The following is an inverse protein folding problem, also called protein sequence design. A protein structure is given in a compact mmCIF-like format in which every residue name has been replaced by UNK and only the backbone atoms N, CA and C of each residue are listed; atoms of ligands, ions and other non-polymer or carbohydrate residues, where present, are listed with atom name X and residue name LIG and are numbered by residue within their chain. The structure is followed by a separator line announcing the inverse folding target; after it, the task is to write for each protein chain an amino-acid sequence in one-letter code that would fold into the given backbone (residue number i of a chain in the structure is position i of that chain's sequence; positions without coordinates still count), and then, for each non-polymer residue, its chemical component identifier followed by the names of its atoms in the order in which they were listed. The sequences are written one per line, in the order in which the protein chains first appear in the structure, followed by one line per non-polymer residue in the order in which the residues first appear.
data_IF_178784730024
#
_entry.id   IF_178784730024
#
_cell.length_a   1.000
_cell.length_b   1.000
_cell.length_c   1.000
_cell.angle_alpha   90.00
_cell.angle_beta   90.00
_cell.angle_gamma   90.00
#
_symmetry.space_group_name_H-M   'P 1'
#
loop_
_entity.id
_entity.type
_entity.pdbx_description
1 polymer ?
#
# COMPACT_ATOMS: atom_id res chain seq x y z
N UNK A 1 15.05 4.61 20.24
CA UNK A 1 15.92 3.56 19.83
C UNK A 1 14.44 2.99 19.22
N UNK A 2 14.76 2.49 17.15
CA UNK A 2 13.91 1.61 16.59
C UNK A 2 14.14 0.38 17.23
N UNK A 3 13.42 -0.55 17.72
CA UNK A 3 13.53 -2.08 17.92
C UNK A 3 13.16 -2.83 16.41
N UNK A 4 12.40 -2.24 15.84
CA UNK A 4 11.22 -3.28 14.63
C UNK A 4 12.00 -2.81 13.82
N UNK A 5 11.47 -3.35 12.66
CA UNK A 5 11.93 -3.21 11.26
C UNK A 5 11.40 -2.26 10.47
N UNK A 6 9.48 -2.43 10.66
CA UNK A 6 8.80 -1.05 10.07
C UNK A 6 9.22 0.27 10.55
N UNK A 7 10.10 0.51 11.91
CA UNK A 7 10.24 1.62 12.18
C UNK A 7 11.42 2.11 11.07
N UNK A 8 12.26 1.25 10.58
CA UNK A 8 13.30 2.09 9.63
C UNK A 8 12.61 2.08 8.45
N UNK A 9 11.30 1.95 7.87
CA UNK A 9 11.04 1.82 6.65
C UNK A 9 10.09 3.33 6.36
N UNK A 10 10.25 3.92 5.22
CA UNK A 10 10.05 5.32 5.06
C UNK A 10 8.57 5.39 5.08
N UNK A 11 7.71 6.55 4.78
CA UNK A 11 6.61 6.33 4.48
C UNK A 11 6.29 7.00 3.07
N UNK A 12 5.05 6.75 2.26
CA UNK A 12 4.80 7.22 0.77
C UNK A 12 4.53 9.25 1.23
N UNK A 13 4.30 9.55 -0.16
CA UNK A 13 3.87 10.93 -0.38
C UNK A 13 2.92 10.66 -1.62
N UNK A 14 1.79 11.52 -1.99
CA UNK A 14 1.51 11.88 -3.11
C UNK A 14 1.17 12.82 -3.73
N UNK A 15 0.90 13.64 -4.98
CA UNK A 15 0.40 14.31 -5.47
C UNK A 15 -0.57 14.18 -6.35
N UNK A 16 -1.22 15.21 -5.59
CA UNK A 16 -3.11 15.09 -5.97
C UNK A 16 -3.45 16.91 -6.48
N UNK A 17 -4.26 16.75 -7.05
CA UNK A 17 -5.59 18.31 -7.01
C UNK A 17 -6.45 18.22 -6.26
N UNK A 18 -6.54 18.43 -4.66
CA UNK A 18 -7.83 17.91 -3.98
C UNK A 18 -8.81 18.87 -4.16
N UNK A 19 -9.13 19.49 -4.30
CA UNK A 19 -9.81 20.93 -4.96
C UNK A 19 -10.02 21.28 -6.18
N UNK A 20 -9.65 20.24 -6.61
CA UNK A 20 -10.20 20.79 -8.44
C UNK A 20 -9.35 21.92 -8.92
N UNK A 21 -8.50 22.58 -8.14
CA UNK A 21 -8.37 24.32 -8.62
C UNK A 21 -6.88 24.14 -10.08
N UNK A 22 -6.43 23.15 -10.21
CA UNK A 22 -5.64 23.25 -11.53
C UNK A 22 -4.39 22.94 -11.07
N UNK A 23 -3.80 22.69 -9.57
CA UNK A 23 -2.93 22.98 -9.01
C UNK A 23 -2.67 21.58 -8.32
N UNK A 24 -1.65 20.89 -8.08
CA UNK A 24 -1.11 19.74 -7.54
C UNK A 24 -0.31 20.33 -6.18
N UNK A 25 -1.32 19.85 -5.20
CA UNK A 25 -1.02 19.50 -3.99
C UNK A 25 0.04 18.16 -3.14
N UNK A 26 0.39 18.39 -1.91
CA UNK A 26 0.73 17.29 -1.08
C UNK A 26 0.58 16.56 -0.16
N UNK A 27 0.16 15.40 -0.35
CA UNK A 27 0.08 14.49 1.17
C UNK A 27 1.20 13.74 1.49
N UNK A 28 1.47 13.63 2.10
CA UNK A 28 2.61 13.49 3.13
C UNK A 28 1.95 12.30 4.11
N UNK A 29 2.41 10.97 3.87
CA UNK A 29 2.48 10.08 4.84
C UNK A 29 3.45 10.23 5.98
N UNK A 30 2.77 10.00 7.38
CA UNK A 30 3.56 10.15 9.06
C UNK A 30 3.50 8.43 9.14
N UNK A 31 4.88 7.95 9.24
CA UNK A 31 5.29 7.19 10.10
C UNK A 31 6.13 7.38 11.43
N UNK A 32 5.26 6.60 12.76
CA UNK A 32 5.52 7.25 13.84
C UNK A 32 6.16 5.93 14.54
N UNK A 33 6.50 6.51 16.47
CA UNK A 33 6.94 5.44 17.17
C UNK A 33 5.86 4.53 17.24
N UNK A 34 6.23 3.27 18.01
CA UNK A 34 5.31 2.69 18.38
C UNK A 34 4.59 2.76 20.01
N UNK A 35 5.51 3.31 20.52
CA UNK A 35 5.29 3.77 21.55
C UNK A 35 5.93 5.01 21.90
N UNK A 36 5.54 5.67 22.95
CA UNK A 36 6.00 7.55 22.99
C UNK A 36 5.59 8.36 22.00
N UNK A 37 4.35 8.09 21.09
CA UNK A 37 4.30 8.93 19.95
C UNK A 37 4.25 10.28 20.59
N UNK A 38 4.99 10.96 19.22
CA UNK A 38 5.46 12.50 19.68
C UNK A 38 3.70 13.33 19.47
N UNK A 39 3.53 13.79 19.78
CA UNK A 39 2.12 14.94 20.01
C UNK A 39 2.41 15.51 18.40
N UNK A 40 1.40 15.87 17.90
CA UNK A 40 0.53 16.27 16.42
C UNK A 40 1.82 15.40 15.20
N UNK A 41 1.93 14.33 15.44
CA UNK A 41 2.36 13.42 14.86
C UNK A 41 1.50 12.65 13.68
N UNK A 42 1.16 13.08 12.59
CA UNK A 42 -0.09 12.87 11.68
C UNK A 42 0.55 13.10 10.62
N UNK A 43 -0.31 12.15 9.24
CA UNK A 43 -0.22 12.72 8.01
C UNK A 43 -0.66 14.19 7.87
N UNK A 44 0.43 14.65 6.75
CA UNK A 44 0.26 16.19 6.15
C UNK A 44 -0.55 16.42 4.46
N UNK A 45 -1.46 17.19 4.79
CA UNK A 45 -1.49 17.64 3.77
C UNK A 45 -1.90 18.82 3.37
N UNK A 46 -0.84 19.29 2.10
CA UNK A 46 -0.19 20.47 2.10
C UNK A 46 -1.05 21.32 0.81
N UNK A 47 -1.51 22.58 0.62
CA UNK A 47 -2.09 23.14 -0.37
C UNK A 47 -1.03 24.05 -1.17
N UNK A 48 -1.12 24.15 -2.60
CA UNK A 48 -0.06 24.96 -3.30
C UNK A 48 -1.06 26.69 -3.46
N UNK A 49 -0.46 27.07 -3.09
CA UNK A 49 -0.41 28.40 -2.73
C UNK A 49 -0.21 29.12 -4.28
N UNK A 50 -0.04 28.34 -5.44
CA UNK A 50 0.67 29.00 -6.38
C UNK A 50 1.35 30.47 -6.70
N UNK A 51 2.46 29.91 -5.53
CA UNK A 51 2.88 31.80 -5.41
C UNK A 51 5.01 30.36 -5.23
N UNK A 52 4.32 29.14 -5.51
CA UNK A 52 5.65 27.75 -4.80
C UNK A 52 6.21 28.59 -3.40
N UNK A 53 5.23 28.28 -2.70
CA UNK A 53 4.61 28.00 -0.98
C UNK A 53 3.49 26.95 -1.24
N UNK A 54 3.10 26.51 -0.11
CA UNK A 54 2.12 25.67 0.54
C UNK A 54 1.76 26.29 1.82
N UNK A 55 0.25 25.67 2.18
CA UNK A 55 -0.29 25.84 3.40
C UNK A 55 -0.77 24.39 4.30
N UNK A 56 -0.63 23.95 5.42
CA UNK A 56 -1.07 22.97 5.44
C UNK A 56 -2.24 23.11 6.26
N UNK A 57 -3.38 22.19 5.52
CA UNK A 57 -4.47 22.09 5.26
C UNK A 57 -5.22 20.73 5.89
N UNK A 58 -4.06 20.34 6.49
CA UNK A 58 -5.00 18.49 6.99
C UNK A 58 -6.30 18.69 7.94
N UNK A 59 -5.95 19.23 9.36
CA UNK A 59 -7.05 19.34 10.35
C UNK A 59 -8.65 20.18 9.47
N UNK A 60 -8.40 20.83 8.92
CA UNK A 60 -9.78 21.78 7.75
C UNK A 60 -10.00 20.31 7.00
N UNK A 61 -8.98 19.50 6.39
CA UNK A 61 -9.69 18.45 5.32
C UNK A 61 -9.97 17.24 6.39
N UNK A 62 -9.64 17.17 6.90
CA UNK A 62 -10.15 15.53 7.87
C UNK A 62 -8.88 14.97 7.89
N UNK A 63 -8.18 15.00 7.36
CA UNK A 63 -6.80 14.02 7.13
C UNK A 63 -6.08 13.67 8.47
N UNK A 64 -6.59 14.30 9.71
CA UNK A 64 -5.57 14.19 10.94
C UNK A 64 -5.72 12.73 11.29
N UNK A 65 -4.70 11.66 11.00
CA UNK A 65 -4.49 10.52 11.75
C UNK A 65 -3.39 10.60 12.04
N UNK A 66 -3.34 9.76 13.37
CA UNK A 66 -1.87 9.09 13.85
C UNK A 66 -1.88 7.63 13.48
N UNK A 67 -0.63 6.90 13.05
CA UNK A 67 -0.85 5.97 13.34
C UNK A 67 0.67 5.52 12.31
N UNK A 68 1.00 4.58 11.70
CA UNK A 68 1.87 3.67 11.31
C UNK A 68 1.40 3.82 9.64
N UNK A 69 1.67 5.16 8.71
CA UNK A 69 1.36 5.07 7.63
C UNK A 69 2.23 4.67 6.48
N UNK A 70 1.97 3.61 5.43
CA UNK A 70 3.21 3.51 4.71
C UNK A 70 3.21 4.03 3.47
N UNK A 71 1.89 3.69 2.61
CA UNK A 71 1.83 3.73 0.81
C UNK A 71 0.38 4.78 1.28
N UNK A 72 0.31 5.32 0.08
CA UNK A 72 -1.14 6.08 -0.78
C UNK A 72 -1.69 6.04 -2.10
N UNK A 73 -2.25 5.27 -2.47
CA UNK A 73 -3.00 5.16 -3.86
C UNK A 73 -4.28 6.25 -4.22
N UNK A 74 -4.41 6.97 -5.33
CA UNK A 74 -4.89 8.10 -5.55
C UNK A 74 -6.31 7.69 -6.69
N UNK A 75 -7.28 7.97 -6.66
CA UNK A 75 -8.08 7.67 -7.39
C UNK A 75 -9.55 8.12 -7.50
N UNK A 76 -10.63 8.12 -8.12
CA UNK A 76 -12.10 8.71 -8.43
C UNK A 76 -12.37 7.15 -8.09
N UNK A 77 -12.48 6.49 -7.15
CA UNK A 77 -13.16 4.98 -6.84
C UNK A 77 -14.90 5.16 -6.81
N UNK A 78 -15.29 6.15 -6.96
CA UNK A 78 -16.91 6.03 -6.51
C UNK A 78 -17.62 7.17 -7.96
N UNK A 79 -16.73 7.61 -9.01
CA UNK A 79 -16.67 8.41 -10.22
C UNK A 79 -17.65 9.76 -10.05
N UNK A 80 -17.41 9.99 -8.68
CA UNK A 80 -17.73 11.91 -8.69
C UNK A 80 -16.88 13.17 -9.07
N UNK A 81 -15.83 12.69 -9.79
CA UNK A 81 -14.98 13.54 -10.54
C UNK A 81 -13.94 14.24 -9.41
N UNK A 82 -14.08 13.58 -8.64
CA UNK A 82 -12.98 13.71 -7.17
C UNK A 82 -11.78 13.12 -6.85
N UNK A 83 -10.72 13.11 -6.69
CA UNK A 83 -9.52 12.18 -6.60
C UNK A 83 -9.79 12.21 -5.28
N UNK A 84 -9.98 10.85 -4.60
CA UNK A 84 -9.96 9.94 -3.39
C UNK A 84 -8.68 9.34 -2.79
N UNK A 85 -8.33 9.06 -1.29
CA UNK A 85 -7.54 8.58 -0.95
C UNK A 85 -7.22 7.40 -0.49
N UNK A 86 -7.01 6.04 -0.74
CA UNK A 86 -6.43 5.21 -0.03
C UNK A 86 -5.09 4.90 0.49
N UNK A 87 -5.15 5.14 2.15
CA UNK A 87 -4.11 5.25 2.90
C UNK A 87 -3.60 3.64 3.73
N UNK A 88 -2.15 2.92 3.05
CA UNK A 88 -2.39 1.62 3.50
C UNK A 88 -1.60 1.74 5.24
N UNK A 89 -1.42 1.44 6.29
CA UNK A 89 -1.09 1.59 7.24
C UNK A 89 -0.49 -0.15 8.12
N UNK A 90 0.08 -0.14 8.94
CA UNK A 90 -0.29 -1.18 9.72
C UNK A 90 -1.25 -1.49 11.06
N UNK A 91 -1.91 -2.44 10.96
CA UNK A 91 -3.13 -2.14 11.36
C UNK A 91 -4.24 -2.19 10.55
N UNK A 92 -5.40 -1.15 10.45
CA UNK A 92 -6.15 -0.64 9.51
C UNK A 92 -6.12 0.49 8.61
N UNK A 93 -6.33 -0.36 7.25
CA UNK A 93 -6.07 0.66 6.17
C UNK A 93 -7.13 1.75 5.99
N UNK A 94 -6.53 2.45 5.28
CA UNK A 94 -8.38 4.03 5.80
C UNK A 94 -8.64 4.36 3.95
N UNK A 95 -10.31 4.23 3.41
CA UNK A 95 -9.91 4.71 2.47
C UNK A 95 -11.30 6.16 2.85
N UNK A 96 -10.48 7.19 2.28
CA UNK A 96 -10.87 8.97 3.05
C UNK A 96 -11.57 9.21 1.32
N UNK A 97 -13.03 9.60 1.66
CA UNK A 97 -13.74 9.92 0.34
C UNK A 97 -13.59 10.88 -0.15
N UNK A 98 -13.27 11.93 -1.08
CA UNK A 98 -13.19 13.37 -1.38
C UNK A 98 -14.46 13.81 -1.27
N UNK A 99 -15.21 15.67 -0.55
CA UNK A 99 -16.59 15.59 -0.51
C UNK A 99 -16.62 16.53 -1.81
N UNK A 100 -15.55 16.72 -2.18
CA UNK A 100 -15.60 17.90 -3.73
C UNK A 100 -15.81 19.55 -2.73
N UNK A 101 -15.41 19.61 -1.23
CA UNK A 101 -15.86 21.14 -0.90
C UNK A 101 -14.50 21.24 0.19
N UNK A 102 -13.16 20.51 -0.32
CA UNK A 102 -12.02 20.38 0.34
C UNK A 102 -11.65 19.83 1.45
N UNK A 103 -12.71 18.86 1.72
CA UNK A 103 -12.49 17.71 3.07
C UNK A 103 -12.73 16.53 2.61
N UNK A 104 -12.18 15.37 3.13
CA UNK A 104 -12.40 14.15 2.96
C UNK A 104 -13.11 13.64 4.20
N UNK A 105 -13.92 12.14 3.99
CA UNK A 105 -14.61 11.53 5.25
C UNK A 105 -14.41 10.20 4.98
N UNK A 106 -13.61 9.57 6.38
CA UNK A 106 -13.92 7.98 6.05
C UNK A 106 -14.53 7.31 6.09
N UNK A 107 -14.54 6.50 5.08
CA UNK A 107 -15.61 5.84 4.62
C UNK A 107 -15.06 4.54 4.20
N UNK A 108 -14.09 3.95 5.13
CA UNK A 108 -13.62 2.60 5.64
C UNK A 108 -14.53 1.35 5.12
N UNK A 109 -15.41 1.87 6.63
CA UNK A 109 -16.69 1.38 7.41
C UNK A 109 -17.35 1.06 6.40
N UNK A 110 -17.97 2.29 5.61
CA UNK A 110 -19.23 1.98 5.02
C UNK A 110 -18.81 1.15 3.58
N UNK A 111 -17.29 1.21 3.02
CA UNK A 111 -16.98 0.80 2.00
C UNK A 111 -16.17 -0.63 2.01
N UNK A 112 -16.50 -1.20 3.21
CA UNK A 112 -16.57 -2.87 3.80
C UNK A 112 -15.32 -3.21 3.55
N UNK A 113 -14.22 -2.32 4.04
CA UNK A 113 -12.88 -2.16 3.97
C UNK A 113 -12.27 -2.37 5.30
N UNK A 114 -13.49 -2.59 6.09
CA UNK A 114 -12.29 -3.29 7.09
C UNK A 114 -11.93 -4.81 7.78
N UNK A 115 -10.16 -4.47 8.21
CA UNK A 115 -9.39 -5.67 8.39
C UNK A 115 -9.93 -6.42 9.19
N UNK A 116 -10.44 -7.61 8.77
CA UNK A 116 -10.97 -8.87 10.16
C UNK A 116 -9.20 -8.88 11.15
N UNK A 117 -8.36 -8.83 10.48
CA UNK A 117 -7.15 -9.12 11.90
C UNK A 117 -6.18 -7.78 11.49
N UNK A 118 -5.13 -7.76 11.94
CA UNK A 118 -4.02 -6.65 12.01
C UNK A 118 -3.67 -6.66 10.97
N UNK A 119 -3.07 -6.68 9.59
CA UNK A 119 -2.32 -6.19 8.59
C UNK A 119 -0.98 -5.23 8.56
N UNK A 120 0.28 -5.19 7.87
CA UNK A 120 0.78 -4.27 7.27
C UNK A 120 0.81 -4.32 5.80
N UNK A 121 -0.04 -3.35 5.53
CA UNK A 121 -0.33 -2.87 3.88
C UNK A 121 0.44 -1.56 3.66
N UNK A 122 1.39 -2.20 2.94
CA UNK A 122 2.42 -1.71 2.74
C UNK A 122 2.92 -0.95 0.92
N UNK A 123 1.82 -1.03 0.14
CA UNK A 123 1.45 -0.64 -0.98
C UNK A 123 0.23 -0.55 -1.45
N UNK A 124 -0.32 0.13 -2.44
CA UNK A 124 -1.50 -0.15 -3.19
C UNK A 124 -1.94 0.66 -4.28
N UNK A 125 -2.71 0.03 -5.18
CA UNK A 125 -2.90 0.94 -6.48
C UNK A 125 -4.50 0.61 -6.78
N UNK A 126 -5.02 1.62 -6.85
CA UNK A 126 -6.45 1.66 -7.60
C UNK A 126 -6.28 1.32 -9.31
N UNK A 127 -6.98 0.26 -9.38
CA UNK A 127 -6.70 -0.39 -10.70
C UNK A 127 -8.38 -0.88 -11.43
N UNK A 128 -8.72 -0.75 -12.38
CA UNK A 128 -9.94 -1.27 -13.20
C UNK A 128 -9.73 -3.19 -13.87
N UNK A 129 -9.24 -3.71 -13.07
CA UNK A 129 -9.10 -4.70 -13.73
C UNK A 129 -10.09 -5.77 -14.26
N UNK A 130 -11.49 -5.30 -14.25
CA UNK A 130 -12.79 -6.51 -15.24
C UNK A 130 -12.96 -5.31 -16.00
N UNK A 131 -12.33 -4.31 -16.02
CA UNK A 131 -13.09 -3.24 -17.48
C UNK A 131 -14.31 -2.72 -17.58
N UNK A 132 -15.10 -2.56 -16.29
CA UNK A 132 -16.61 -2.39 -16.13
C UNK A 132 -16.48 -1.04 -15.37
N UNK A 133 -15.50 0.01 -15.09
CA UNK A 133 -15.68 1.75 -15.11
C UNK A 133 -15.23 1.81 -13.91
N UNK A 134 -15.24 0.79 -13.13
CA UNK A 134 -14.93 0.97 -11.59
C UNK A 134 -13.58 0.94 -11.26
N UNK A 135 -13.22 1.71 -10.46
CA UNK A 135 -11.98 1.59 -9.61
C UNK A 135 -12.06 0.75 -8.39
N UNK A 136 -11.27 -0.61 -8.60
CA UNK A 136 -10.79 -1.78 -7.80
C UNK A 136 -9.45 -1.36 -7.33
N UNK A 137 -9.66 -1.93 -5.87
CA UNK A 137 -8.22 -1.86 -5.20
C UNK A 137 -7.50 -3.64 -4.86
N UNK A 138 -6.11 -2.98 -5.26
CA UNK A 138 -5.03 -3.88 -5.33
C UNK A 138 -4.34 -3.37 -3.44
N UNK A 139 -4.16 -4.27 -2.81
CA UNK A 139 -2.93 -3.85 -1.25
C UNK A 139 -2.22 -4.91 -1.12
N UNK A 140 -0.76 -4.26 -1.89
CA UNK A 140 -0.06 -5.40 -0.92
C UNK A 140 0.37 -5.30 0.84
N UNK A 141 0.81 -6.78 1.10
CA UNK A 141 1.15 -6.49 2.83
C UNK A 141 2.80 -7.08 2.79
N UNK A 142 3.25 -6.83 3.79
CA UNK A 142 4.70 -7.00 4.10
C UNK A 142 4.74 -8.21 4.46
N UNK A 143 4.61 -8.21 5.92
CA UNK A 143 4.50 -9.22 7.14
C UNK A 143 3.16 -8.94 7.68
N UNK A 144 3.10 -10.21 8.64
CA UNK A 144 2.47 -10.92 9.53
C UNK A 144 2.72 -10.27 10.53
N UNK A 145 2.72 -9.10 10.85
CA UNK A 145 3.56 -8.26 12.43
C UNK A 145 2.65 -7.88 13.64
N UNK A 146 3.40 -9.00 14.71
CA UNK A 146 2.94 -9.13 15.99
C UNK A 146 3.90 -8.68 16.70
N UNK A 147 3.20 -7.15 17.55
CA UNK A 147 4.44 -6.73 18.13
C UNK A 147 4.92 -7.25 19.46
N UNK A 148 3.90 -8.77 20.04
CA UNK A 148 4.52 -9.37 21.29
C UNK A 148 4.43 -10.23 21.35
N UNK A 149 5.16 -10.76 19.73
CA UNK A 149 5.50 -11.92 19.28
C UNK A 149 7.27 -11.86 18.52
N UNK A 150 7.35 -10.27 18.10
CA UNK A 150 8.13 -9.89 16.83
C UNK A 150 9.85 -9.97 17.71
N UNK A 151 10.81 -10.64 17.51
CA UNK A 151 11.86 -10.37 17.88
C UNK A 151 12.58 -9.13 17.73
N UNK A 152 13.20 -8.88 18.91
CA UNK A 152 13.98 -7.81 19.05
C UNK A 152 15.91 -7.87 18.68
N UNK A 153 16.12 -6.87 18.47
CA UNK A 153 17.49 -7.06 17.55
C UNK A 153 18.55 -8.14 18.70
N UNK A 154 18.64 -9.16 17.81
CA UNK A 154 20.32 -9.68 18.33
C UNK A 154 19.57 -11.08 19.12
N UNK A 155 18.13 -11.30 18.81
CA UNK A 155 17.03 -12.13 19.52
C UNK A 155 17.32 -13.74 18.37
N UNK A 156 17.62 -13.45 17.02
CA UNK A 156 17.69 -14.64 16.14
C UNK A 156 18.26 -14.15 15.28
N UNK A 157 19.00 -15.24 14.31
CA UNK A 157 20.11 -15.34 13.61
C UNK A 157 19.68 -14.36 12.38
N UNK A 158 18.96 -14.00 12.00
CA UNK A 158 18.00 -12.70 11.13
C UNK A 158 18.13 -11.41 11.71
N UNK A 159 18.50 -11.28 13.07
CA UNK A 159 18.40 -10.07 13.77
C UNK A 159 19.76 -9.59 14.22
N UNK A 160 21.25 -9.99 13.55
CA UNK A 160 22.21 -9.94 13.68
C UNK A 160 22.80 -9.90 12.45
N UNK A 161 24.00 -8.98 12.41
CA UNK A 161 24.80 -8.88 10.81
C UNK A 161 25.84 -8.58 11.39
N UNK A 162 26.75 -9.77 10.80
CA UNK A 162 28.29 -9.47 11.64
C UNK A 162 28.59 -9.81 12.71
N UNK A 163 27.52 -10.28 13.52
CA UNK A 163 27.72 -10.46 15.16
C UNK A 163 27.41 -9.26 15.80
N UNK A 164 26.73 -8.04 15.03
CA UNK A 164 25.97 -7.07 15.65
C UNK A 164 24.59 -7.35 15.65
N UNK A 165 24.43 -6.84 16.92
CA UNK A 165 22.42 -6.88 17.10
C UNK A 165 21.85 -5.39 16.15
N UNK A 166 21.13 -6.03 14.95
CA UNK A 166 20.52 -5.14 14.27
C UNK A 166 18.78 -5.59 14.16
N UNK A 167 17.94 -4.71 13.55
CA UNK A 167 16.51 -4.82 14.11
C UNK A 167 16.43 -6.26 12.69
N UNK A 168 15.49 -7.23 13.24
CA UNK A 168 14.92 -8.38 12.17
C UNK A 168 14.71 -7.87 10.62
N UNK A 169 15.36 -8.32 9.95
CA UNK A 169 14.77 -8.19 8.27
C UNK A 169 13.35 -8.93 8.21
N UNK A 170 13.07 -8.82 6.97
CA UNK A 170 11.75 -9.60 6.90
C UNK A 170 11.97 -11.17 6.61
N UNK A 171 13.28 -11.50 6.59
CA UNK A 171 13.67 -13.35 6.07
C UNK A 171 13.76 -13.70 7.44
N UNK A 172 12.52 -15.09 7.87
CA UNK A 172 12.47 -15.35 9.15
C UNK A 172 11.00 -15.00 9.87
N UNK A 173 9.98 -13.89 9.25
CA UNK A 173 8.86 -13.14 9.70
C UNK A 173 8.17 -13.70 8.79
N UNK A 174 6.75 -13.97 9.50
CA UNK A 174 5.71 -14.80 8.38
C UNK A 174 5.52 -13.56 7.66
N UNK A 175 4.97 -13.98 5.86
CA UNK A 175 4.99 -12.72 4.98
C UNK A 175 3.68 -13.40 5.30
N UNK A 176 3.31 -11.73 4.44
CA UNK A 176 2.06 -11.12 4.15
C UNK A 176 1.34 -11.61 2.94
N UNK A 177 0.09 -11.65 3.18
CA UNK A 177 -1.06 -11.82 2.28
C UNK A 177 -1.44 -10.64 1.44
N UNK A 178 -1.64 -10.26 0.07
CA UNK A 178 -1.90 -9.47 -0.53
C UNK A 178 -3.39 -9.56 -0.89
N UNK A 179 -4.27 -8.55 -0.95
CA UNK A 179 -5.54 -8.32 -1.21
C UNK A 179 -5.84 -7.55 -2.75
N UNK A 180 -6.83 -8.34 -3.17
CA UNK A 180 -7.64 -7.76 -4.62
C UNK A 180 -9.83 -7.33 -3.89
N UNK A 181 -9.76 -6.13 -4.01
CA UNK A 181 -11.33 -5.62 -3.44
C UNK A 181 -11.93 -5.18 -4.75
N UNK A 182 -12.73 -5.59 -5.52
CA UNK A 182 -13.79 -5.59 -6.39
C UNK A 182 -14.86 -4.13 -5.87
N UNK A 183 -14.25 -3.15 -6.56
CA UNK A 183 -15.93 -2.56 -6.76
C UNK A 183 -17.00 -2.70 -7.02
N UNK A 184 -18.15 -2.34 -6.05
CA UNK A 184 -19.01 -3.18 -6.23
C UNK A 184 -20.13 -1.56 -7.32
N UNK A 185 -19.32 -0.92 -7.68
CA UNK A 185 -20.02 0.33 -8.61
C UNK A 185 -21.06 1.14 -7.27
N UNK A 186 -21.44 0.71 -6.29
CA UNK A 186 -22.28 1.92 -5.21
C UNK A 186 -21.54 2.08 -3.90
N UNK A 187 -19.75 2.06 -4.16
CA UNK A 187 -19.14 2.82 -2.62
C UNK A 187 -18.63 1.64 -1.74
N UNK A 188 -19.15 0.71 -2.20
CA UNK A 188 -18.38 -0.49 -1.48
C UNK A 188 -17.58 -1.01 -2.11
N UNK A 189 -17.48 -2.55 -1.54
CA UNK A 189 -15.89 -3.28 -2.01
C UNK A 189 -16.27 -4.65 -1.61
N UNK A 190 -15.97 -5.67 -2.63
CA UNK A 190 -16.15 -6.75 -2.18
C UNK A 190 -14.34 -7.81 -1.76
N UNK A 191 -14.23 -8.05 -0.95
CA UNK A 191 -12.69 -9.14 -1.05
C UNK A 191 -12.98 -10.26 -1.99
N UNK A 192 -12.00 -10.09 -2.88
CA UNK A 192 -12.35 -11.09 -4.05
C UNK A 192 -10.56 -12.04 -3.99
N UNK A 193 -10.13 -11.73 -3.29
CA UNK A 193 -8.32 -12.73 -3.24
C UNK A 193 -8.49 -14.03 -3.11
N UNK A 194 -9.34 -14.33 -3.09
CA UNK A 194 -9.31 -15.92 -3.01
C UNK A 194 -9.41 -16.01 -4.44
N UNK A 195 -10.87 -15.79 -4.69
CA UNK A 195 -11.76 -15.86 -6.41
C UNK A 195 -10.77 -15.51 -7.54
N UNK A 196 -10.52 -14.26 -7.22
CA UNK A 196 -9.19 -13.89 -8.13
C UNK A 196 -7.93 -14.52 -8.58
N UNK A 197 -7.68 -15.44 -7.72
CA UNK A 197 -6.20 -16.58 -7.39
C UNK A 197 -5.03 -15.69 -6.90
N UNK A 198 -5.30 -14.42 -6.56
CA UNK A 198 -4.23 -14.02 -5.25
C UNK A 198 -3.71 -14.53 -3.98
N UNK A 199 -4.72 -15.02 -3.32
CA UNK A 199 -4.97 -15.77 -2.40
C UNK A 199 -5.25 -17.67 -2.18
N UNK A 200 -4.78 -18.14 -1.91
CA UNK A 200 -3.81 -18.13 -0.61
C UNK A 200 -2.40 -18.84 -1.11
N UNK A 201 -2.05 -19.16 -2.17
CA UNK A 201 -0.90 -19.76 -2.33
C UNK A 201 0.50 -18.71 -2.38
N UNK A 202 -0.06 -17.12 -2.76
CA UNK A 202 1.57 -16.17 -3.26
C UNK A 202 1.11 -15.68 -2.27
N UNK A 203 2.53 -15.58 -1.73
CA UNK A 203 3.04 -15.13 -0.49
C UNK A 203 4.00 -13.83 -0.96
N UNK A 204 4.44 -13.06 -0.50
CA UNK A 204 5.83 -11.96 -0.65
C UNK A 204 5.74 -11.05 0.62
N UNK A 205 7.02 -10.76 0.55
CA UNK A 205 7.24 -9.18 1.62
C UNK A 205 7.14 -8.25 0.72
N UNK A 206 5.73 -8.08 -0.19
CA UNK A 206 5.22 -7.05 -1.20
C UNK A 206 5.29 -5.70 -0.24
N UNK A 207 5.62 -4.80 -1.03
CA UNK A 207 6.59 -3.22 -0.43
C UNK A 207 5.59 -2.28 -1.64
N UNK A 208 5.75 -2.59 -2.54
CA UNK A 208 5.01 -1.63 -3.57
C UNK A 208 4.10 -2.19 -4.93
N UNK A 209 3.29 -1.39 -5.25
CA UNK A 209 2.28 -2.04 -6.05
C UNK A 209 1.87 -0.88 -7.55
N UNK A 210 2.44 -2.01 -9.15
CA UNK A 210 2.01 -1.16 -10.03
C UNK A 210 1.22 -1.96 -10.89
N UNK A 211 0.28 -0.99 -11.35
CA UNK A 211 -0.76 -1.85 -12.55
C UNK A 211 -0.29 -1.27 -13.41
N UNK A 212 -0.48 -2.20 -14.50
CA UNK A 212 -0.45 -2.02 -16.07
C UNK A 212 -0.51 -2.98 -16.91
N UNK A 213 -0.78 -2.51 -18.33
CA UNK A 213 -0.73 -3.79 -19.55
C UNK A 213 0.66 -4.21 -19.87
N UNK A 214 1.30 -5.40 -18.97
CA UNK A 214 2.44 -5.50 -19.51
C UNK A 214 2.74 -6.13 -20.78
N UNK A 215 1.57 -6.74 -21.47
CA UNK A 215 1.83 -8.01 -22.48
C UNK A 215 1.11 -7.21 -23.81
N UNK A 216 0.29 -5.78 -23.44
CA UNK A 216 -0.24 -4.62 -24.38
C UNK A 216 -1.48 -5.95 -25.31
N UNK A 217 -2.49 -6.74 -23.97
CA UNK A 217 -3.59 -7.61 -24.25
C UNK A 217 -4.62 -6.75 -23.93
N UNK A 218 -4.36 -5.09 -23.47
CA UNK A 218 -5.43 -4.68 -23.32
C UNK A 218 -6.05 -4.69 -21.98
N UNK A 219 -5.72 -5.65 -20.96
CA UNK A 219 -5.79 -6.03 -19.88
C UNK A 219 -4.60 -5.64 -18.30
N UNK A 220 -5.49 -4.42 -17.79
CA UNK A 220 -4.64 -4.22 -16.47
C UNK A 220 -3.87 -5.31 -15.89
N UNK A 221 -2.54 -5.59 -15.81
CA UNK A 221 -2.01 -6.42 -14.83
C UNK A 221 -1.38 -5.75 -13.52
N UNK A 222 -0.34 -6.50 -12.64
CA UNK A 222 -0.34 -6.20 -11.36
C UNK A 222 0.86 -6.60 -11.19
N UNK A 223 1.42 -5.81 -11.21
CA UNK A 223 3.40 -6.16 -10.32
C UNK A 223 3.10 -5.57 -8.57
N UNK A 224 4.18 -6.47 -8.16
CA UNK A 224 4.16 -6.50 -6.52
C UNK A 224 5.73 -6.79 -6.56
N UNK A 225 6.08 -5.52 -6.37
CA UNK A 225 8.04 -4.98 -5.80
C UNK A 225 7.87 -6.09 -4.25
N UNK A 226 8.61 -6.73 -3.95
CA UNK A 226 9.09 -8.14 -3.24
C UNK A 226 10.36 -7.37 -2.06
N UNK A 227 10.44 -7.45 -1.31
CA UNK A 227 11.55 -7.15 -0.30
C UNK A 227 12.36 -8.45 0.12
N UNK A 228 13.39 -8.73 -0.26
CA UNK A 228 13.75 -10.69 0.04
C UNK A 228 13.37 -11.10 -0.13
N UNK A 229 12.43 -11.44 -1.01
CA UNK A 229 11.77 -12.87 -1.76
C UNK A 229 11.30 -11.85 -3.08
N UNK A 230 11.14 -12.78 -4.09
CA UNK A 230 10.91 -12.98 -5.74
C UNK A 230 9.65 -12.22 -5.72
N UNK A 231 9.84 -11.03 -6.73
CA UNK A 231 8.94 -10.29 -7.53
C UNK A 231 8.02 -10.94 -7.61
N UNK A 232 6.22 -10.60 -7.60
CA UNK A 232 5.31 -10.87 -8.10
C UNK A 232 4.54 -10.39 -9.49
N UNK A 233 4.01 -10.83 -10.55
CA UNK A 233 3.73 -10.17 -11.39
C UNK A 233 2.31 -11.55 -11.91
N UNK A 234 1.35 -10.71 -11.33
CA UNK A 234 -0.62 -10.99 -11.85
C UNK A 234 -0.79 -10.95 -12.90
N UNK A 235 -0.66 -11.62 -13.83
CA UNK A 235 -0.90 -11.81 -15.23
C UNK A 235 -2.81 -11.88 -15.47
N UNK A 236 -3.66 -10.53 -16.05
CA UNK A 236 -4.90 -10.88 -15.84
C UNK A 236 -5.53 -11.99 -17.12
N UNK A 237 -6.44 -12.56 -16.41
CA UNK A 237 -6.78 -13.85 -17.45
C UNK A 237 -7.69 -13.36 -17.67
N UNK A 238 -8.33 -12.29 -18.08
CA UNK A 238 -9.38 -11.08 -18.61
C UNK A 238 -11.10 -12.22 -18.36
N UNK A 239 -11.35 -13.28 -17.31
CA UNK A 239 -12.27 -13.49 -16.13
C UNK A 239 -12.56 -13.13 -15.34
N UNK A 240 -11.73 -12.17 -14.66
CA UNK A 240 -11.67 -11.92 -13.05
C UNK A 240 -10.66 -12.38 -12.20
N UNK A 241 -9.62 -13.10 -12.63
CA UNK A 241 -8.83 -13.73 -12.28
C UNK A 241 -7.09 -13.75 -12.89
N UNK A 242 -6.28 -13.73 -12.10
CA UNK A 242 -5.32 -13.68 -11.98
C UNK A 242 -3.98 -15.10 -12.08
N UNK A 243 -3.07 -15.03 -12.77
CA UNK A 243 -2.38 -15.89 -12.58
C UNK A 243 -0.75 -15.40 -12.67
N UNK A 244 -0.17 -15.90 -11.64
CA UNK A 244 1.18 -15.59 -11.03
C UNK A 244 2.08 -16.11 -11.98
N UNK A 245 3.03 -15.48 -12.54
CA UNK A 245 4.05 -15.61 -13.75
C UNK A 245 5.56 -14.96 -13.76
N UNK A 246 5.77 -14.11 -12.58
CA UNK A 246 7.29 -13.75 -12.31
C UNK A 246 8.11 -14.43 -13.08
N UNK A 247 8.30 -15.80 -12.58
CA UNK A 247 9.49 -16.46 -12.53
C UNK A 247 9.51 -16.74 -14.22
N UNK A 248 8.07 -17.19 -14.73
CA UNK A 248 7.98 -17.38 -16.76
C UNK A 248 8.63 -16.25 -17.16
N UNK A 249 7.77 -14.95 -16.50
CA UNK A 249 8.53 -13.89 -17.58
C UNK A 249 9.44 -12.85 -17.28
N UNK A 250 10.41 -13.46 -16.29
CA UNK A 250 11.95 -13.43 -15.92
C UNK A 250 12.31 -12.26 -15.02
N UNK A 251 10.91 -11.92 -14.48
CA UNK A 251 11.44 -10.79 -13.41
C UNK A 251 11.95 -11.44 -12.13
N UNK A 252 11.35 -12.70 -11.77
CA UNK A 252 12.05 -13.19 -10.35
C UNK A 252 12.97 -13.30 -9.98
N UNK A 253 13.56 -13.48 -11.00
CA UNK A 253 15.28 -13.57 -10.59
C UNK A 253 16.21 -12.98 -11.31
N UNK A 254 17.40 -12.61 -10.89
CA UNK A 254 18.52 -12.00 -11.35
C UNK A 254 19.24 -12.60 -12.38
N UNK A 255 19.95 -12.24 -13.71
CA UNK A 255 20.86 -12.85 -14.12
C UNK A 255 21.79 -14.15 -13.81
N UNK A 256 22.20 -14.28 -12.76
CA UNK A 256 22.57 -14.73 -12.04
C UNK A 256 21.43 -16.61 -11.95
N UNK A 257 20.39 -15.97 -11.62
CA UNK A 257 19.49 -16.93 -10.94
C UNK A 257 19.29 -16.89 -10.07
N UNK A 258 19.45 -16.12 -9.09
CA UNK A 258 19.37 -15.22 -7.70
C UNK A 258 18.18 -15.50 -7.78
N UNK A 259 17.17 -14.94 -5.90
CA UNK A 259 15.55 -14.17 -6.94
C UNK A 259 16.33 -12.56 -6.47
N UNK A 260 15.70 -12.10 -7.37
CA UNK A 260 15.44 -10.63 -7.71
C UNK A 260 13.94 -10.15 -6.74
N UNK A 261 15.18 -10.13 -5.45
CA UNK A 261 14.53 -9.24 -4.64
C UNK A 261 14.85 -7.77 -4.44
N UNK A 262 13.66 -7.48 -5.53
CA UNK A 262 13.81 -5.96 -6.23
C UNK A 262 13.68 -5.15 -4.36
N UNK A 263 14.56 -4.64 -3.61
CA UNK A 263 14.35 -3.81 -2.81
C UNK A 263 13.96 -2.15 -3.61
N UNK A 264 13.17 -2.32 -4.09
CA UNK A 264 12.59 -1.20 -5.02
C UNK A 264 12.14 -0.19 -3.77
N UNK A 265 12.57 1.04 -3.11
CA UNK A 265 12.67 1.85 -2.65
C UNK A 265 12.21 3.04 -3.66
N UNK A 266 10.71 3.27 -4.12
CA UNK A 266 10.71 4.27 -4.87
C UNK A 266 10.53 3.75 -6.21
N UNK A 267 9.37 3.67 -7.13
CA UNK A 267 9.28 3.97 -8.29
C UNK A 267 8.19 5.19 -8.40
#
# INVERSE_FOLDING_TARGET
KKDYIFETVGCGCAFLDYDNDGWMDVFVLSGTRLTDVPAGTTNRLYKNNRDGTFTDVTEKAGLHRTGWASSVCIGDYNNDGFDDLFVTYWGQNVLYRNNGDGTFTDVTKEAGLLNAKKRWGSGCSFVDYDRDGHLDLFVANYIQFDLDAAPKPGQNLNCNWKGIPVNCGPRGLPMGYHSLYRNNGDGTFTDVSVKAGILPNIKGYGMTVVSADFDNDGWPDIFVACDSTPSLLFMNQRDGTFKEEGLIRGIALNEDGTEAAAATVGV
#
